data_IF_061528180279
#
_entry.id   IF_061528180279
#
_cell.length_a   1.000
_cell.length_b   1.000
_cell.length_c   1.000
_cell.angle_alpha   90.00
_cell.angle_beta   90.00
_cell.angle_gamma   90.00
#
_symmetry.space_group_name_H-M   'P 1'
#
loop_
_entity.id
_entity.type
_entity.pdbx_description
1 polymer ?
#
# COMPACT_ATOMS: atom_id res chain seq x y z
N UNK A 1 -9.45 -8.47 6.98
CA UNK A 1 -8.63 -7.85 5.93
C UNK A 1 -7.81 -6.96 6.35
N UNK A 2 -6.66 -6.64 6.46
CA UNK A 2 -5.77 -5.41 6.71
C UNK A 2 -4.94 -4.74 5.68
N UNK A 3 -5.22 -3.52 4.91
CA UNK A 3 -4.77 -2.95 3.90
C UNK A 3 -3.38 -2.16 3.97
N UNK A 4 -2.02 -2.70 3.60
CA UNK A 4 -1.04 -2.02 4.08
C UNK A 4 -0.13 -1.38 2.86
N UNK A 5 0.26 -0.27 3.04
CA UNK A 5 0.99 0.10 1.94
C UNK A 5 2.72 0.37 2.67
N UNK A 6 3.60 0.43 1.85
CA UNK A 6 4.81 0.58 1.57
C UNK A 6 5.33 1.29 0.71
N UNK A 7 5.57 2.26 1.04
CA UNK A 7 6.44 3.37 0.27
C UNK A 7 8.22 3.49 0.07
N UNK A 8 8.44 3.83 -1.21
CA UNK A 8 9.79 3.97 -1.19
C UNK A 8 10.33 2.78 -0.90
N UNK A 9 10.25 1.84 -0.88
CA UNK A 9 10.89 0.09 -1.16
C UNK A 9 11.69 0.05 -2.57
N UNK A 10 11.12 0.66 -3.80
CA UNK A 10 11.96 0.23 -5.12
C UNK A 10 12.96 1.07 -4.57
N UNK A 11 13.63 2.29 -4.00
CA UNK A 11 14.90 2.76 -3.67
C UNK A 11 15.65 2.30 -2.84
N UNK A 12 14.95 0.97 -2.13
CA UNK A 12 16.32 0.09 -1.04
C UNK A 12 16.88 -0.58 -1.94
N UNK A 13 16.48 -1.14 -3.49
CA UNK A 13 17.22 -1.90 -4.32
C UNK A 13 17.97 -1.89 -5.63
N UNK A 14 15.96 -1.91 -6.00
CA UNK A 14 16.54 -1.79 -7.62
C UNK A 14 16.81 -0.50 -8.16
N UNK A 15 16.28 0.66 -7.48
CA UNK A 15 16.85 1.69 -8.32
C UNK A 15 18.09 2.33 -8.15
N UNK A 16 18.81 1.56 -6.79
CA UNK A 16 20.04 2.07 -6.20
C UNK A 16 21.06 1.20 -7.12
N UNK A 17 21.28 0.26 -8.16
CA UNK A 17 22.07 -1.29 -8.73
C UNK A 17 22.74 0.16 -9.31
N UNK A 18 24.47 0.15 -9.42
CA UNK A 18 24.90 -0.94 -8.53
C UNK A 18 25.33 -1.41 -6.76
N UNK A 19 25.05 0.18 -6.40
CA UNK A 19 25.32 0.26 -4.76
C UNK A 19 23.94 1.00 -3.80
N UNK A 20 23.51 -0.58 -3.05
CA UNK A 20 22.85 -0.23 -1.83
C UNK A 20 22.69 0.79 -1.12
N UNK A 21 22.02 1.86 -0.87
CA UNK A 21 22.08 2.84 0.05
C UNK A 21 20.68 3.02 1.04
N UNK A 22 21.05 3.57 2.24
CA UNK A 22 20.21 3.48 3.49
C UNK A 22 18.96 4.56 2.88
N UNK A 23 17.61 3.88 2.72
CA UNK A 23 16.29 4.94 2.28
C UNK A 23 15.75 4.88 3.36
N UNK A 24 14.88 5.85 3.56
CA UNK A 24 14.17 6.27 4.60
C UNK A 24 12.38 5.74 4.12
N UNK A 25 11.43 4.42 4.54
CA UNK A 25 10.52 3.98 4.16
C UNK A 25 9.22 4.09 5.03
N UNK A 26 8.57 4.97 4.41
CA UNK A 26 7.33 4.87 5.17
C UNK A 26 6.37 3.75 4.73
N UNK A 27 5.35 3.39 6.03
CA UNK A 27 4.47 2.40 6.10
C UNK A 27 3.41 2.55 6.85
N UNK A 28 2.03 2.45 6.13
CA UNK A 28 0.76 2.75 6.78
C UNK A 28 -0.25 1.80 6.93
N UNK A 29 -0.13 1.28 8.05
CA UNK A 29 -1.37 0.42 7.66
C UNK A 29 -2.88 0.62 8.21
N UNK A 30 -3.85 0.89 7.15
CA UNK A 30 -4.98 0.89 6.86
C UNK A 30 -5.86 0.64 7.66
N UNK A 31 -6.76 1.30 7.94
CA UNK A 31 -8.22 0.64 8.88
C UNK A 31 -8.48 -1.05 8.46
N UNK A 32 -8.77 -1.86 9.56
CA UNK A 32 -8.84 -3.62 9.24
C UNK A 32 -10.62 -3.44 8.68
N UNK A 33 -11.05 -4.28 8.25
CA UNK A 33 -12.36 -4.47 7.61
C UNK A 33 -12.53 -6.09 7.22
N UNK A 34 -13.63 -6.13 7.99
CA UNK A 34 -14.67 -7.76 7.17
C UNK A 34 -15.18 -7.83 6.11
N UNK A 35 -14.81 -8.55 5.35
CA UNK A 35 -15.37 -9.06 4.01
C UNK A 35 -17.44 -8.96 4.10
N UNK A 36 -17.73 -9.71 5.13
CA UNK A 36 -19.26 -9.40 5.98
C UNK A 36 -19.39 -7.93 6.16
N UNK A 37 -18.63 -7.40 6.36
CA UNK A 37 -19.28 -5.45 6.36
C UNK A 37 -19.66 -5.29 4.90
N UNK A 38 -19.04 -5.75 3.83
CA UNK A 38 -19.14 -4.78 2.89
C UNK A 38 -20.43 -4.86 1.88
N UNK A 39 -20.69 -3.69 0.89
CA UNK A 39 -21.65 -4.17 0.04
C UNK A 39 -21.49 -5.76 -1.35
N UNK A 40 -22.25 -6.17 -1.06
CA UNK A 40 -22.61 -7.34 -2.36
C UNK A 40 -22.14 -7.23 -3.46
N UNK A 41 -21.61 -5.89 -4.28
CA UNK A 41 -20.80 -5.78 -5.00
C UNK A 41 -19.07 -5.31 -4.69
N UNK A 42 -18.92 -5.33 -3.69
CA UNK A 42 -17.40 -5.06 -3.31
C UNK A 42 -17.65 -6.22 -2.89
N UNK A 43 -17.83 -6.80 -2.15
CA UNK A 43 -17.69 -8.66 -1.70
C UNK A 43 -17.56 -9.48 -2.69
N UNK A 44 -17.97 -8.79 -4.17
CA UNK A 44 -17.30 -10.01 -5.04
C UNK A 44 -16.44 -9.45 -5.85
N UNK A 45 -15.91 -7.86 -5.59
CA UNK A 45 -14.68 -7.34 -5.90
C UNK A 45 -13.74 -6.68 -5.11
N UNK A 46 -13.64 -7.61 -4.39
CA UNK A 46 -12.97 -7.31 -2.93
C UNK A 46 -11.35 -6.89 -3.27
N UNK A 47 -10.54 -7.56 -4.13
CA UNK A 47 -9.63 -7.29 -5.04
C UNK A 47 -9.23 -6.24 -5.00
N UNK A 48 -10.21 -5.23 -6.49
CA UNK A 48 -10.47 -3.50 -6.48
C UNK A 48 -10.47 -3.40 -5.72
N UNK A 49 -11.40 -3.60 -4.42
CA UNK A 49 -11.80 -2.27 -3.13
C UNK A 49 -10.33 -2.16 -2.46
N UNK A 50 -9.87 -3.41 -2.07
CA UNK A 50 -8.50 -3.59 -1.08
C UNK A 50 -7.56 -2.47 -1.98
N UNK A 51 -7.18 -2.66 -3.14
CA UNK A 51 -6.13 -2.26 -3.76
C UNK A 51 -6.07 -0.76 -4.27
N UNK A 52 -7.52 -0.37 -4.62
CA UNK A 52 -7.73 1.29 -4.34
C UNK A 52 -7.70 1.95 -3.04
N UNK A 53 -7.60 1.06 -1.93
CA UNK A 53 -7.56 1.52 -0.82
C UNK A 53 -5.66 2.05 -0.77
N UNK A 54 -5.17 -0.02 -0.54
CA UNK A 54 -3.69 0.78 -1.15
C UNK A 54 -3.25 1.98 -1.84
N UNK A 55 -3.59 2.04 -3.18
CA UNK A 55 -3.23 2.77 -4.11
C UNK A 55 -3.23 4.65 -3.42
N UNK A 56 -4.65 4.59 -2.68
CA UNK A 56 -4.75 5.66 -1.88
C UNK A 56 -3.73 6.11 -1.15
N UNK A 57 -3.52 5.10 0.13
CA UNK A 57 -2.51 4.94 0.69
C UNK A 57 -1.02 5.48 0.51
N UNK A 58 -0.42 4.68 -0.74
CA UNK A 58 0.38 4.61 -1.37
C UNK A 58 0.77 6.38 -1.76
N UNK A 59 -0.08 6.90 -2.64
CA UNK A 59 -0.02 8.27 -3.74
C UNK A 59 -0.13 9.45 -2.45
N UNK A 60 -0.93 9.16 -1.04
CA UNK A 60 -0.59 10.01 -0.15
C UNK A 60 0.92 9.99 0.38
N UNK A 61 1.49 9.11 0.51
CA UNK A 61 2.78 8.80 1.72
C UNK A 61 3.71 8.99 0.12
N UNK A 62 3.46 9.17 -1.02
CA UNK A 62 4.72 9.25 -1.69
C UNK A 62 4.95 10.90 -1.76
N UNK A 63 3.96 12.00 -1.04
CA UNK A 63 4.81 13.23 -0.79
C UNK A 63 5.70 13.18 0.18
N UNK A 64 5.45 12.32 1.35
CA UNK A 64 6.29 12.43 2.69
C UNK A 64 7.87 12.03 2.26
N UNK A 65 8.13 11.41 1.50
CA UNK A 65 9.60 10.85 1.03
C UNK A 65 10.04 11.72 0.05
#
# INVERSE_FOLDING_TARGET
IVPIAINNTRNIFEAHLPAVKKQHVILEYGKPFRISDLDKADQKTINTYTAGIIQEMVTKNQKLV
#
